data_IF_883402419387
#
_entry.id   IF_883402419387
#
_cell.length_a   1.000
_cell.length_b   1.000
_cell.length_c   1.000
_cell.angle_alpha   90.00
_cell.angle_beta   90.00
_cell.angle_gamma   90.00
#
_symmetry.space_group_name_H-M   'P 1'
#
loop_
_entity.id
_entity.type
_entity.pdbx_description
1 polymer ?
#
# COMPACT_ATOMS: atom_id res chain seq x y z
N UNK A 1 11.20 -13.74 37.15
CA UNK A 1 11.60 -13.29 35.84
C UNK A 1 12.93 -13.10 35.86
N UNK A 2 13.13 -14.32 35.77
CA UNK A 2 15.03 -14.03 35.28
C UNK A 2 15.93 -12.90 34.38
N UNK A 3 16.66 -12.33 34.69
CA UNK A 3 17.25 -11.21 33.20
C UNK A 3 17.56 -11.84 31.84
N UNK A 4 17.67 -13.12 31.50
CA UNK A 4 17.42 -13.93 30.02
C UNK A 4 15.91 -13.86 29.56
N UNK A 5 15.19 -13.48 29.82
CA UNK A 5 13.72 -13.39 29.01
C UNK A 5 13.43 -12.12 29.00
N UNK A 6 14.43 -11.06 29.13
CA UNK A 6 14.32 -9.71 28.29
C UNK A 6 15.46 -10.10 27.37
N UNK A 7 16.17 -10.71 26.62
CA UNK A 7 17.27 -10.62 25.61
C UNK A 7 16.24 -11.74 23.97
N UNK A 8 15.24 -11.57 24.30
CA UNK A 8 14.68 -13.02 23.35
C UNK A 8 13.51 -12.00 22.98
N UNK A 9 13.32 -11.04 22.89
CA UNK A 9 11.69 -10.05 22.68
C UNK A 9 12.55 -9.49 21.36
N UNK A 10 12.38 -10.24 20.36
CA UNK A 10 12.84 -9.76 18.92
C UNK A 10 11.31 -8.19 18.31
N UNK A 11 12.09 -7.34 17.69
CA UNK A 11 11.26 -6.27 17.09
C UNK A 11 9.67 -7.00 17.11
N UNK A 12 8.55 -6.13 17.52
CA UNK A 12 7.20 -6.12 17.88
C UNK A 12 6.13 -5.09 17.82
N UNK A 13 4.67 -5.52 18.01
CA UNK A 13 3.73 -5.12 19.05
C UNK A 13 3.77 -5.59 20.23
N UNK A 14 4.00 -5.23 21.20
CA UNK A 14 4.32 -5.68 22.83
C UNK A 14 3.53 -4.87 23.56
N UNK A 15 2.73 -5.14 24.67
CA UNK A 15 1.76 -4.44 25.81
C UNK A 15 2.72 -2.75 26.16
N UNK A 16 2.06 -2.19 26.14
CA UNK A 16 1.95 -0.40 26.39
C UNK A 16 2.55 -0.77 27.73
N UNK A 17 4.03 -0.25 28.81
CA UNK A 17 4.12 -0.34 30.30
C UNK A 17 3.21 0.64 30.72
N UNK A 18 3.07 2.12 29.53
CA UNK A 18 2.33 3.12 30.39
C UNK A 18 0.87 3.39 30.49
N UNK A 19 -0.12 2.13 29.59
CA UNK A 19 -1.16 2.03 29.28
C UNK A 19 -1.67 0.69 29.14
N UNK A 20 -2.31 0.35 30.21
CA UNK A 20 -3.09 -0.97 29.80
C UNK A 20 -4.35 -1.03 29.25
N UNK A 21 -4.30 -2.44 28.07
CA UNK A 21 -5.01 -2.77 26.75
C UNK A 21 -4.47 -1.84 26.01
N UNK A 22 -3.25 -1.37 25.82
CA UNK A 22 -2.76 -0.84 24.13
C UNK A 22 -1.58 -1.31 24.08
N UNK A 23 -0.74 -1.15 22.56
CA UNK A 23 0.19 -1.94 22.34
C UNK A 23 1.03 -0.86 21.87
N UNK A 24 2.15 -1.24 22.12
CA UNK A 24 3.17 -0.13 21.14
C UNK A 24 4.18 -0.57 20.79
N UNK A 25 5.02 -0.77 19.43
CA UNK A 25 5.58 -1.39 18.72
C UNK A 25 6.74 -0.99 18.88
N UNK A 26 7.91 -2.06 19.40
CA UNK A 26 8.93 -2.39 19.92
C UNK A 26 9.90 -2.69 19.36
N UNK A 27 10.88 -1.81 19.08
CA UNK A 27 12.23 -2.45 18.04
C UNK A 27 13.61 -3.13 18.65
N UNK A 28 13.31 -3.51 19.47
CA UNK A 28 14.22 -4.73 20.15
C UNK A 28 15.02 -4.26 21.32
N UNK A 29 15.13 -2.83 21.86
CA UNK A 29 15.95 -1.65 22.49
C UNK A 29 14.83 -1.00 23.27
N UNK A 30 13.94 -0.65 22.89
CA UNK A 30 12.46 0.43 23.15
C UNK A 30 11.01 0.73 22.46
N UNK A 31 10.74 0.83 22.90
CA UNK A 31 9.61 1.35 22.74
C UNK A 31 9.41 2.62 21.36
N UNK A 32 8.32 2.74 20.52
CA UNK A 32 8.71 3.58 19.61
C UNK A 32 7.24 3.90 18.65
N UNK A 33 6.75 5.25 18.53
CA UNK A 33 6.04 5.35 17.53
C UNK A 33 4.51 5.81 18.87
N UNK A 34 3.64 5.57 17.67
CA UNK A 34 1.75 5.64 19.00
C UNK A 34 1.83 4.09 19.26
N UNK A 35 1.27 4.47 20.54
CA UNK A 35 0.32 3.27 21.35
C UNK A 35 -1.15 2.83 20.48
N UNK A 36 -1.34 1.42 20.18
CA UNK A 36 -2.71 1.65 19.64
C UNK A 36 -3.40 0.78 20.72
N UNK A 37 -4.72 0.91 20.76
CA UNK A 37 -5.64 -0.35 21.31
C UNK A 37 -5.25 -1.62 21.03
N UNK A 38 -5.08 -2.71 22.04
CA UNK A 38 -4.83 -3.60 21.69
C UNK A 38 -5.91 -4.40 20.79
N UNK A 39 -6.07 -5.50 19.69
CA UNK A 39 -6.82 -5.93 18.86
C UNK A 39 -7.99 -6.55 20.06
N UNK A 40 -8.99 -6.11 19.46
CA UNK A 40 -10.55 -7.00 20.05
C UNK A 40 -10.11 -8.46 19.83
N UNK A 41 -10.40 -9.02 20.99
CA UNK A 41 -10.63 -10.31 20.72
C UNK A 41 -12.01 -11.11 19.51
N UNK A 42 -12.77 -10.46 19.60
CA UNK A 42 -13.79 -10.57 18.97
C UNK A 42 -14.06 -9.97 17.81
N UNK A 43 -12.83 -9.45 17.11
CA UNK A 43 -12.93 -8.55 16.39
C UNK A 43 -12.80 -10.28 14.40
N UNK A 44 -13.10 -9.42 13.38
CA UNK A 44 -13.40 -10.35 12.43
C UNK A 44 -12.11 -11.35 12.23
N UNK A 45 -10.60 -10.40 12.41
CA UNK A 45 -9.64 -10.79 12.06
C UNK A 45 -8.74 -10.87 13.49
N UNK A 46 -8.30 -12.20 12.61
CA UNK A 46 -7.45 -12.71 14.17
C UNK A 46 -6.23 -11.45 14.73
N UNK A 47 -6.17 -11.57 15.84
CA UNK A 47 -5.16 -10.54 16.25
C UNK A 47 -3.65 -10.37 15.44
N UNK A 48 -3.22 -11.13 15.32
CA UNK A 48 -1.65 -11.40 14.66
C UNK A 48 -2.53 -10.44 12.96
N UNK A 49 -3.10 -10.81 12.44
CA UNK A 49 -3.68 -10.17 11.30
C UNK A 49 -3.59 -9.02 10.99
N UNK A 50 -4.61 -8.58 12.38
CA UNK A 50 -4.99 -7.31 12.46
C UNK A 50 -3.22 -6.08 13.23
N UNK A 51 -2.91 -6.69 14.30
CA UNK A 51 -1.38 -6.09 14.25
C UNK A 51 -0.36 -6.17 12.71
N UNK A 52 -0.53 -6.94 11.95
CA UNK A 52 0.18 -7.30 11.10
C UNK A 52 -0.06 -5.89 9.60
N UNK A 53 -0.98 -5.82 9.75
CA UNK A 53 -2.06 -4.40 9.24
C UNK A 53 -1.22 -2.59 9.33
N UNK A 54 -1.01 -2.73 10.52
CA UNK A 54 -0.53 -1.67 11.14
C UNK A 54 0.90 -1.64 10.73
N UNK A 55 1.24 -0.42 10.11
CA UNK A 55 2.47 0.06 9.37
C UNK A 55 3.35 -0.28 10.41
N UNK A 56 3.05 0.06 11.84
CA UNK A 56 4.26 0.44 13.06
C UNK A 56 5.13 1.89 12.38
N UNK A 57 6.33 1.52 12.75
CA UNK A 57 7.24 2.97 12.87
C UNK A 57 7.60 3.01 10.86
N UNK A 58 7.52 1.90 10.32
CA UNK A 58 7.77 2.04 8.88
C UNK A 58 7.05 2.84 8.06
N UNK A 59 8.00 4.39 7.67
CA UNK A 59 7.02 5.51 6.77
C UNK A 59 6.73 4.51 5.49
N UNK A 60 7.57 3.87 4.82
CA UNK A 60 6.55 3.30 3.65
C UNK A 60 5.67 2.58 3.61
N UNK A 61 5.63 1.96 4.44
CA UNK A 61 4.28 1.32 4.82
C UNK A 61 3.42 1.77 5.03
N UNK A 62 3.26 3.21 5.66
CA UNK A 62 2.36 4.60 5.64
C UNK A 62 1.65 4.71 4.58
N UNK A 63 3.08 5.00 3.68
CA UNK A 63 2.73 5.76 2.44
C UNK A 63 2.01 4.70 1.45
N UNK A 64 2.40 3.42 1.40
CA UNK A 64 1.76 2.02 0.15
C UNK A 64 0.43 2.16 1.29
N UNK A 65 -0.19 1.90 2.39
CA UNK A 65 -1.46 2.02 2.32
C UNK A 65 -2.19 3.39 2.29
N UNK A 66 -1.30 4.80 2.12
CA UNK A 66 -2.04 5.51 1.27
C UNK A 66 -2.21 4.97 -0.52
N UNK A 67 -1.16 4.76 -0.72
CA UNK A 67 -1.05 4.20 -2.18
C UNK A 67 -2.34 3.20 -2.24
N UNK A 68 -2.85 2.70 -1.36
CA UNK A 68 -4.08 1.91 -2.16
C UNK A 68 -5.41 2.47 -2.20
N UNK A 69 -5.57 3.54 -1.05
CA UNK A 69 -6.32 4.50 -1.57
C UNK A 69 -6.51 5.20 -2.61
N UNK A 70 -5.05 5.64 -3.44
CA UNK A 70 -4.68 6.48 -4.44
C UNK A 70 -4.87 5.21 -5.51
N UNK A 71 -4.40 4.44 -5.10
CA UNK A 71 -4.69 3.19 -6.73
C UNK A 71 -6.30 2.59 -6.91
N UNK A 72 -7.06 2.45 -5.87
CA UNK A 72 -8.47 2.58 -6.05
C UNK A 72 -9.04 3.95 -6.50
N UNK A 73 -8.77 4.60 -6.21
CA UNK A 73 -9.23 6.14 -7.23
C UNK A 73 -8.67 6.22 -7.92
N UNK A 74 -7.34 5.95 -9.04
CA UNK A 74 -7.22 5.52 -10.03
C UNK A 74 -8.06 4.69 -11.06
N UNK A 75 -7.99 3.98 -10.61
CA UNK A 75 -8.83 2.67 -10.89
C UNK A 75 -10.38 3.09 -11.63
N UNK A 76 -11.16 3.85 -10.24
CA UNK A 76 -12.16 4.22 -10.59
C UNK A 76 -12.37 5.61 -11.79
N UNK A 77 -11.38 6.59 -11.72
CA UNK A 77 -11.08 7.60 -12.76
C UNK A 77 -10.85 7.16 -14.07
N UNK A 78 -9.98 6.10 -14.19
CA UNK A 78 -10.22 5.03 -15.14
C UNK A 78 -11.12 4.54 -15.87
N UNK A 79 -12.37 4.08 -15.07
CA UNK A 79 -13.71 2.91 -15.17
C UNK A 79 -14.49 4.20 -15.97
N UNK A 80 -14.41 5.58 -15.06
CA UNK A 80 -15.47 7.21 -15.62
C UNK A 80 -14.74 7.75 -16.97
N UNK A 81 -13.17 7.76 -16.89
CA UNK A 81 -12.97 8.21 -18.28
C UNK A 81 -13.48 7.12 -19.66
N UNK A 82 -13.06 6.08 -19.06
CA UNK A 82 -13.80 5.09 -20.14
C UNK A 82 -15.16 4.32 -20.62
N UNK A 83 -15.76 5.20 -19.72
CA UNK A 83 -17.26 4.96 -19.90
C UNK A 83 -18.06 6.03 -20.92
N UNK A 84 -17.40 6.57 -21.24
CA UNK A 84 -17.51 7.88 -21.87
C UNK A 84 -19.34 8.97 -21.43
N UNK A 85 -19.56 8.33 -19.83
CA UNK A 85 -19.84 9.28 -18.88
C UNK A 85 -19.77 10.96 -18.32
N UNK A 86 -17.89 10.79 -18.25
CA UNK A 86 -17.52 11.91 -18.22
C UNK A 86 -16.88 13.09 -19.36
N UNK A 87 -17.12 13.94 -19.47
CA UNK A 87 -16.94 14.79 -21.14
C UNK A 87 -16.40 16.26 -20.15
N UNK A 88 -15.51 16.11 -20.61
CA UNK A 88 -14.37 17.83 -20.53
C UNK A 88 -14.39 18.54 -21.49
N UNK A 89 -15.40 19.83 -21.42
CA UNK A 89 -15.57 20.97 -22.60
C UNK A 89 -13.75 21.21 -22.80
N UNK A 90 -13.38 20.99 -24.44
CA UNK A 90 -11.84 21.09 -25.06
C UNK A 90 -10.76 20.52 -24.59
N UNK A 91 -11.31 19.16 -23.75
CA UNK A 91 -10.00 17.98 -24.17
C UNK A 91 -11.43 16.89 -24.89
N UNK A 92 -10.23 16.31 -26.02
CA UNK A 92 -10.35 15.53 -26.33
C UNK A 92 -10.70 13.91 -25.65
N UNK A 93 -11.55 12.80 -26.18
CA UNK A 93 -12.09 11.76 -24.82
C UNK A 93 -11.21 10.74 -24.68
N UNK A 94 -10.24 10.81 -25.99
CA UNK A 94 -9.16 9.64 -26.25
C UNK A 94 -7.95 10.09 -25.81
N UNK A 95 -7.85 11.92 -25.20
CA UNK A 95 -6.78 12.36 -24.47
C UNK A 95 -7.11 12.13 -23.32
N UNK A 96 -8.14 12.19 -22.74
CA UNK A 96 -8.96 12.45 -21.22
C UNK A 96 -8.50 10.28 -20.76
N UNK A 97 -8.90 9.72 -21.60
CA UNK A 97 -8.50 8.45 -21.17
C UNK A 97 -7.21 7.90 -21.34
N UNK A 98 -6.14 8.23 -22.35
CA UNK A 98 -4.58 8.28 -22.09
C UNK A 98 -4.26 8.81 -20.34
N UNK A 99 -4.47 10.31 -20.43
CA UNK A 99 -4.68 10.56 -19.24
C UNK A 99 -4.65 9.96 -18.02
N UNK A 100 -6.32 9.56 -17.66
CA UNK A 100 -6.10 8.64 -16.63
C UNK A 100 -5.66 7.49 -16.72
N UNK A 101 -5.29 6.95 -17.96
CA UNK A 101 -4.62 5.52 -17.84
C UNK A 101 -3.03 5.56 -17.06
N UNK A 102 -2.38 6.64 -17.55
CA UNK A 102 -1.18 7.10 -17.26
C UNK A 102 -0.86 7.31 -15.79
N UNK A 103 -1.75 8.11 -15.17
CA UNK A 103 -2.00 9.10 -14.26
C UNK A 103 -2.05 7.47 -12.87
N UNK A 104 -3.26 6.27 -13.36
CA UNK A 104 -3.64 5.11 -12.80
C UNK A 104 -2.25 4.34 -12.50
N UNK A 105 -1.64 4.00 -13.58
CA UNK A 105 -0.76 3.49 -14.23
C UNK A 105 0.83 3.99 -12.88
N UNK A 106 0.90 5.43 -12.87
CA UNK A 106 1.90 5.61 -11.98
C UNK A 106 1.41 5.77 -10.93
N UNK A 107 0.53 6.26 -10.39
CA UNK A 107 0.22 5.55 -9.32
C UNK A 107 0.01 4.34 -8.51
N UNK A 108 -0.14 3.41 -9.16
CA UNK A 108 -0.14 1.80 -8.97
C UNK A 108 1.41 1.35 -8.92
N UNK A 109 2.21 2.04 -10.03
CA UNK A 109 3.77 1.78 -10.13
C UNK A 109 4.15 2.14 -9.09
N UNK A 110 4.07 3.41 -8.43
CA UNK A 110 4.45 4.40 -7.05
C UNK A 110 3.93 2.95 -5.46
N UNK A 111 3.13 2.68 -5.63
CA UNK A 111 2.43 1.87 -4.81
C UNK A 111 3.26 0.65 -4.58
N UNK A 112 3.68 0.27 -5.71
CA UNK A 112 4.00 -1.39 -5.55
C UNK A 112 5.54 -0.64 -5.08
N UNK A 113 6.18 0.29 -5.59
CA UNK A 113 7.82 0.18 -5.24
C UNK A 113 7.62 0.81 -3.76
N UNK A 114 6.73 1.40 -3.47
CA UNK A 114 6.59 1.55 -1.49
C UNK A 114 6.58 0.50 -0.88
N UNK A 115 5.91 -0.20 -1.22
CA UNK A 115 5.42 -1.77 -0.83
C UNK A 115 6.38 -2.65 -0.62
N UNK A 116 7.32 -2.64 -1.95
CA UNK A 116 8.48 -3.35 -1.96
C UNK A 116 9.23 -3.05 -0.78
N UNK A 117 10.02 -1.66 -0.75
CA UNK A 117 10.31 -0.86 -0.37
C UNK A 117 9.93 -1.27 1.47
N UNK A 118 8.77 -1.27 1.67
CA UNK A 118 8.41 -1.67 3.38
C UNK A 118 8.50 -2.71 3.42
N UNK A 119 8.08 -3.78 2.48
CA UNK A 119 8.62 -5.52 2.65
C UNK A 119 10.22 -5.49 3.32
N UNK A 120 10.70 -5.04 2.58
CA UNK A 120 12.42 -5.24 2.83
C UNK A 120 12.58 -4.37 4.38
N UNK A 121 12.08 -3.28 4.63
CA UNK A 121 12.39 -3.05 6.05
C UNK A 121 11.16 -3.35 6.90
N UNK A 122 10.05 -4.29 6.66
CA UNK A 122 9.32 -4.89 7.89
C UNK A 122 9.50 -5.86 8.67
N UNK A 123 10.53 -6.36 8.98
CA UNK A 123 11.19 -7.17 9.64
C UNK A 123 12.12 -6.40 10.94
N UNK A 124 12.20 -5.40 11.05
CA UNK A 124 12.85 -4.13 11.86
C UNK A 124 11.59 -3.28 12.60
N UNK A 125 10.90 -2.87 11.19
CA UNK A 125 9.94 -1.73 11.17
C UNK A 125 8.29 -2.42 11.48
N UNK A 126 8.14 -3.37 11.43
CA UNK A 126 6.87 -3.94 11.04
C UNK A 126 5.84 -3.95 9.94
N UNK A 127 4.84 -3.61 9.69
CA UNK A 127 4.52 -3.05 8.30
C UNK A 127 3.81 -4.45 7.40
N UNK A 128 4.51 -5.67 7.42
CA UNK A 128 4.38 -6.77 7.14
C UNK A 128 2.83 -6.77 6.20
N UNK A 129 2.37 -7.25 6.78
CA UNK A 129 0.22 -7.29 6.09
C UNK A 129 0.00 -6.28 5.40
N UNK A 130 0.11 -4.39 5.55
CA UNK A 130 -0.16 -3.51 5.11
C UNK A 130 0.61 -3.46 3.89
N UNK A 131 1.80 -3.97 3.93
CA UNK A 131 2.79 -3.95 2.74
C UNK A 131 2.37 -4.72 1.57
N UNK A 132 1.78 -6.12 2.11
CA UNK A 132 2.14 -7.17 1.24
C UNK A 132 0.36 -6.63 0.00
N UNK A 133 -0.80 -6.55 1.57
CA UNK A 133 -1.96 -5.61 0.97
C UNK A 133 -1.64 -4.96 -0.66
N UNK A 134 -0.88 -3.84 0.21
CA UNK A 134 -0.35 -2.54 -1.02
C UNK A 134 -0.21 -2.80 -2.18
N UNK A 135 0.80 -4.49 -1.96
CA UNK A 135 1.41 -4.50 -2.88
C UNK A 135 0.72 -5.67 -3.97
N UNK A 136 -0.57 -6.19 -3.44
CA UNK A 136 -1.48 -7.20 -4.34
C UNK A 136 -2.31 -6.35 -4.77
N UNK A 137 -2.71 -4.93 -4.12
CA UNK A 137 -3.89 -4.14 -4.94
C UNK A 137 -3.10 -3.27 -5.70
N UNK A 138 -1.56 -3.17 -5.94
CA UNK A 138 -1.00 -2.24 -6.89
C UNK A 138 -1.16 -3.35 -7.93
N UNK A 139 -0.71 -4.81 -7.96
CA UNK A 139 -0.61 -5.26 -9.51
C UNK A 139 -2.11 -5.77 -9.75
N UNK A 140 -3.15 -5.74 -8.84
CA UNK A 140 -4.10 -6.19 -9.50
C UNK A 140 -4.95 -5.18 -10.18
N UNK A 141 -4.95 -3.83 -9.58
CA UNK A 141 -5.67 -2.57 -10.56
C UNK A 141 -4.64 -2.03 -11.41
N UNK A 142 -3.21 -2.22 -10.75
CA UNK A 142 -2.25 -1.55 -11.74
C UNK A 142 -1.84 -2.03 -13.14
N UNK A 143 -2.22 -4.16 -13.09
CA UNK A 143 -1.37 -4.45 -14.28
C UNK A 143 -2.01 -3.63 -15.18
N UNK A 144 -3.70 -4.07 -15.55
CA UNK A 144 -4.34 -3.69 -16.54
C UNK A 144 -4.05 -2.40 -17.53
N UNK A 145 -3.97 -1.27 -16.55
CA UNK A 145 -3.84 -0.18 -17.11
C UNK A 145 -2.48 -0.04 -17.63
N UNK A 146 -1.24 -0.20 -17.43
CA UNK A 146 0.12 -0.85 -17.95
C UNK A 146 0.09 -1.05 -18.90
N UNK A 147 0.12 -2.17 -19.09
CA UNK A 147 -0.51 -3.55 -20.23
C UNK A 147 -1.37 -2.44 -20.93
N UNK A 148 -2.35 -1.67 -21.29
CA UNK A 148 -2.39 -0.86 -22.19
C UNK A 148 -2.21 -0.10 -22.51
N UNK A 149 -1.09 0.75 -21.88
CA UNK A 149 -0.48 1.94 -22.32
C UNK A 149 0.78 0.99 -23.09
N UNK A 150 1.35 0.28 -22.49
CA UNK A 150 2.20 -0.63 -23.40
C UNK A 150 2.06 -1.08 -25.07
N UNK A 151 0.61 -2.14 -25.19
CA UNK A 151 -0.12 -2.30 -26.40
C UNK A 151 -0.45 -1.06 -27.05
N UNK A 152 -0.78 0.22 -26.28
CA UNK A 152 -0.71 1.47 -27.11
C UNK A 152 0.52 2.19 -28.06
N UNK A 153 1.44 1.57 -26.85
CA UNK A 153 2.77 2.36 -26.91
C UNK A 153 3.13 1.68 -28.34
N UNK A 154 3.09 0.27 -28.39
CA UNK A 154 3.51 -0.78 -29.35
C UNK A 154 2.84 -0.71 -30.88
N UNK A 155 1.56 -0.36 -30.61
CA UNK A 155 0.44 -0.26 -31.96
C UNK A 155 0.96 0.94 -32.44
N UNK A 156 0.90 1.89 -31.66
CA UNK A 156 1.47 3.50 -32.53
C UNK A 156 3.07 3.59 -33.23
N UNK A 157 3.88 2.80 -32.34
CA UNK A 157 5.53 2.61 -32.83
C UNK A 157 5.39 1.67 -34.20
N UNK A 158 4.64 0.90 -34.46
CA UNK A 158 4.64 -0.06 -35.94
C UNK A 158 3.87 0.75 -36.76
N UNK A 159 3.54 1.35 -36.99
CA UNK A 159 3.05 2.62 -37.95
C UNK A 159 3.74 3.51 -39.07
N UNK A 160 5.08 3.61 -38.51
CA UNK A 160 6.06 4.57 -39.48
C UNK A 160 6.83 3.66 -40.17
N UNK A 161 6.55 3.35 -41.70
CA UNK A 161 7.48 3.17 -42.65
C UNK A 161 8.61 4.48 -42.72
N UNK A 162 9.66 3.77 -42.24
CA UNK A 162 10.95 4.40 -42.76
C UNK A 162 10.97 4.51 -44.37
#
# INVERSE_FOLDING_TARGET
MSDDDLDAVGPGWQPDPERAGYERWFDGTAFTGRAHREPDPFSAFSPAVARSLRPGPNRDARLARLGIALTILGFVTQLLASSGLVSVRGVDDTALVLLALAFAAAVAALTAVLALRALHRAPRLGGKGIATLALGVSIILGLAPVLLLVAIGLAGGAGLPS
#
